data_IF_155513457875
#
_entry.id   IF_155513457875
#
_cell.length_a   1.000
_cell.length_b   1.000
_cell.length_c   1.000
_cell.angle_alpha   90.00
_cell.angle_beta   90.00
_cell.angle_gamma   90.00
#
_symmetry.space_group_name_H-M   'P 1'
#
loop_
_entity.id
_entity.type
_entity.pdbx_description
1 polymer ?
#
# COMPACT_ATOMS: atom_id res chain seq x y z
N UNK A 1 -3.93 18.99 9.76
CA UNK A 1 -4.58 17.56 9.26
C UNK A 1 -3.76 16.44 9.01
N UNK A 2 -3.85 15.83 10.65
CA UNK A 2 -2.93 14.62 10.79
C UNK A 2 -3.39 13.45 10.53
N UNK A 3 -4.85 13.65 10.08
CA UNK A 3 -5.48 12.48 9.93
C UNK A 3 -5.89 12.17 8.05
N UNK A 4 -4.96 12.33 7.36
CA UNK A 4 -5.03 11.81 5.76
C UNK A 4 -5.00 10.88 5.62
N UNK A 5 -4.64 9.50 5.83
CA UNK A 5 -4.81 8.33 5.49
C UNK A 5 -6.17 7.84 5.28
N UNK A 6 -7.18 8.14 6.39
CA UNK A 6 -8.91 7.33 6.16
C UNK A 6 -9.24 7.88 4.76
N UNK A 7 -9.05 9.40 4.86
CA UNK A 7 -9.33 10.41 3.68
C UNK A 7 -9.24 9.73 2.35
N UNK A 8 -7.54 9.29 2.34
CA UNK A 8 -6.94 8.53 1.02
C UNK A 8 -7.52 7.21 0.79
N UNK A 9 -7.73 6.74 1.76
CA UNK A 9 -8.08 5.26 1.28
C UNK A 9 -9.63 5.44 1.25
N UNK A 10 -10.77 5.98 1.52
CA UNK A 10 -11.37 6.48 1.20
C UNK A 10 -12.05 6.61 -0.15
N UNK A 11 -10.96 7.60 -0.31
CA UNK A 11 -10.96 8.07 -1.97
C UNK A 11 -10.55 7.02 -3.07
N UNK A 12 -9.49 6.56 -2.58
CA UNK A 12 -9.29 5.29 -3.36
C UNK A 12 -9.78 4.16 -3.87
N UNK A 13 -10.60 4.08 -2.68
CA UNK A 13 -12.06 2.85 -2.72
C UNK A 13 -13.16 3.52 -3.48
N UNK A 14 -13.93 4.79 -3.63
CA UNK A 14 -14.39 5.14 -4.52
C UNK A 14 -14.12 5.79 -6.04
N UNK A 15 -12.94 5.66 -6.50
CA UNK A 15 -12.55 5.92 -7.36
C UNK A 15 -12.39 4.29 -8.23
N UNK A 16 -12.08 3.42 -7.64
CA UNK A 16 -12.31 1.60 -7.81
C UNK A 16 -13.74 1.37 -8.33
N UNK A 17 -14.77 1.72 -6.80
CA UNK A 17 -16.05 1.84 -7.54
C UNK A 17 -16.68 2.41 -8.46
N UNK A 18 -16.48 3.50 -8.45
CA UNK A 18 -16.57 4.42 -9.96
C UNK A 18 -16.29 4.36 -11.21
N UNK A 19 -15.11 3.90 -11.26
CA UNK A 19 -14.24 2.98 -12.33
C UNK A 19 -15.21 1.44 -12.98
N UNK A 20 -15.56 1.07 -11.84
CA UNK A 20 -15.68 -0.72 -11.85
C UNK A 20 -17.26 -0.30 -12.41
N UNK A 21 -17.99 0.74 -12.12
CA UNK A 21 -19.47 0.83 -12.48
C UNK A 21 -19.84 1.43 -14.01
N UNK A 22 -18.82 2.54 -14.51
CA UNK A 22 -18.17 2.21 -15.72
C UNK A 22 -17.70 1.95 -16.59
N UNK A 23 -17.36 1.08 -16.63
CA UNK A 23 -16.49 -0.08 -17.06
C UNK A 23 -17.93 -1.21 -17.05
N UNK A 24 -18.36 -1.17 -16.06
CA UNK A 24 -19.69 -2.05 -16.26
C UNK A 24 -21.30 -1.59 -17.44
N UNK A 25 -21.08 -0.30 -16.48
CA UNK A 25 -22.16 0.18 -18.11
C UNK A 25 -21.88 0.92 -18.90
N UNK A 26 -20.58 0.37 -19.55
CA UNK A 26 -19.98 1.01 -20.74
C UNK A 26 -19.27 0.11 -21.40
N UNK A 27 -19.73 -1.66 -21.43
CA UNK A 27 -18.83 -2.30 -21.49
C UNK A 27 -18.62 -2.71 -23.28
N UNK A 28 -17.41 -2.76 -23.84
CA UNK A 28 -17.26 -2.46 -25.16
C UNK A 28 -17.35 -1.10 -25.75
N UNK A 29 -17.45 -0.32 -24.98
CA UNK A 29 -16.95 1.30 -25.96
C UNK A 29 -15.29 1.61 -25.43
N UNK A 30 -15.06 1.88 -26.59
CA UNK A 30 -13.41 2.59 -26.38
C UNK A 30 -13.20 3.51 -26.10
N UNK A 31 -14.14 4.60 -25.88
CA UNK A 31 -14.26 5.14 -24.76
C UNK A 31 -13.24 5.77 -23.01
N UNK A 32 -13.80 4.27 -22.79
CA UNK A 32 -13.49 3.27 -21.64
C UNK A 32 -12.28 2.25 -21.32
N UNK A 33 -11.85 1.82 -22.51
CA UNK A 33 -11.29 0.74 -22.85
C UNK A 33 -9.94 1.12 -21.75
N UNK A 34 -9.55 2.48 -22.19
CA UNK A 34 -7.89 2.82 -21.77
C UNK A 34 -8.60 2.62 -20.10
N UNK A 35 -8.83 2.50 -19.41
CA UNK A 35 -9.88 2.24 -17.89
C UNK A 35 -9.73 0.81 -17.31
N UNK A 36 -9.77 -0.23 -18.38
CA UNK A 36 -9.53 -1.61 -18.23
C UNK A 36 -8.09 -1.70 -17.95
N UNK A 37 -8.04 -2.81 -16.51
CA UNK A 37 -6.73 -3.42 -16.28
C UNK A 37 -6.13 -4.08 -17.30
N UNK A 38 -6.69 -4.55 -18.29
CA UNK A 38 -5.47 -5.03 -19.41
C UNK A 38 -4.85 -3.86 -20.16
N UNK A 39 -5.75 -2.81 -20.40
CA UNK A 39 -5.01 -1.55 -20.85
C UNK A 39 -4.08 -0.68 -20.02
N UNK A 40 -3.97 -0.67 -18.98
CA UNK A 40 -3.55 -0.32 -17.85
C UNK A 40 -1.86 -0.78 -18.27
N UNK A 41 -2.30 -2.21 -17.48
CA UNK A 41 -0.91 -2.81 -17.21
C UNK A 41 -0.11 -3.06 -18.60
N UNK A 42 -0.96 -2.13 -20.00
CA UNK A 42 0.02 -3.21 -21.62
C UNK A 42 0.78 -1.64 -21.43
N UNK A 43 -0.10 -0.86 -20.66
CA UNK A 43 0.82 0.49 -20.81
C UNK A 43 2.03 1.13 -19.80
N UNK A 44 1.77 0.27 -18.21
CA UNK A 44 2.42 0.51 -17.43
C UNK A 44 3.78 -0.54 -17.07
N UNK A 45 3.21 -1.28 -17.23
CA UNK A 45 4.29 -3.27 -17.02
C UNK A 45 5.72 -2.92 -17.42
N UNK A 46 5.48 -2.13 -19.22
CA UNK A 46 6.78 -1.98 -19.51
C UNK A 46 7.41 -1.07 -19.21
N UNK A 47 6.51 -0.28 -18.65
CA UNK A 47 7.86 0.71 -17.97
C UNK A 47 8.49 0.37 -16.46
N UNK A 48 8.32 -0.85 -15.90
CA UNK A 48 8.48 -0.98 -14.93
C UNK A 48 9.80 -2.50 -14.58
N UNK A 49 10.74 -2.15 -14.21
CA UNK A 49 11.81 -3.02 -14.13
C UNK A 49 11.38 -4.73 -13.52
N UNK A 50 12.30 -5.63 -14.71
CA UNK A 50 12.41 -7.14 -14.13
C UNK A 50 12.55 -7.42 -12.71
N UNK A 51 13.90 -6.26 -12.12
CA UNK A 51 14.65 -6.41 -11.16
C UNK A 51 13.41 -6.03 -9.74
N UNK A 52 14.58 -6.32 -8.50
CA UNK A 52 14.06 -6.39 -7.33
C UNK A 52 14.38 -4.28 -7.16
N UNK A 53 13.50 -3.65 -6.14
CA UNK A 53 13.65 -2.36 -5.88
C UNK A 53 13.81 -2.19 -4.40
N UNK A 54 14.05 -3.14 -3.83
CA UNK A 54 13.95 -3.54 -2.22
C UNK A 54 15.10 -4.41 -2.04
N UNK A 55 15.82 -4.21 -0.92
CA UNK A 55 17.00 -5.50 0.11
C UNK A 55 16.30 -6.29 0.22
N UNK A 56 16.69 -7.44 0.24
CA UNK A 56 15.91 -8.76 0.52
C UNK A 56 15.73 -8.86 1.88
N UNK A 57 17.24 -8.70 2.54
CA UNK A 57 16.88 -8.58 4.04
C UNK A 57 15.76 -8.05 5.15
N UNK A 58 15.50 -6.93 4.28
CA UNK A 58 14.80 -5.97 4.71
C UNK A 58 13.47 -6.27 4.45
N UNK A 59 13.02 -7.24 2.99
CA UNK A 59 12.18 -7.59 2.84
C UNK A 59 11.37 -8.73 3.89
N UNK A 60 12.67 -9.65 3.61
CA UNK A 60 12.41 -10.87 5.35
C UNK A 60 11.74 -10.52 6.42
N UNK A 61 12.50 -9.54 6.42
CA UNK A 61 12.13 -8.70 8.01
C UNK A 61 10.78 -8.48 7.99
N UNK A 62 9.81 -7.57 6.81
CA UNK A 62 8.81 -7.23 6.92
C UNK A 62 7.83 -8.63 6.96
N UNK A 63 8.10 -9.48 6.17
CA UNK A 63 7.89 -10.53 6.43
C UNK A 63 7.64 -11.62 7.95
N UNK A 64 8.34 -11.52 8.52
CA UNK A 64 8.60 -12.27 9.62
C UNK A 64 7.79 -10.93 10.72
N UNK A 65 7.97 -9.67 10.71
CA UNK A 65 7.23 -8.69 11.18
C UNK A 65 6.07 -8.97 11.14
N UNK A 66 5.24 -9.09 9.81
CA UNK A 66 3.65 -9.55 9.35
C UNK A 66 3.68 -10.46 9.78
N UNK A 67 3.73 -11.83 9.66
CA UNK A 67 3.81 -13.05 10.37
C UNK A 67 3.34 -12.88 11.83
N UNK A 68 4.17 -12.00 12.50
CA UNK A 68 3.90 -11.84 13.90
C UNK A 68 2.46 -11.44 14.39
N UNK A 69 1.94 -10.75 13.44
CA UNK A 69 0.63 -10.32 13.50
C UNK A 69 -0.48 -10.97 13.33
N UNK A 70 -0.07 -12.40 12.68
CA UNK A 70 -1.47 -13.35 12.05
C UNK A 70 -2.46 -13.86 13.08
N UNK A 71 -1.70 -13.92 14.14
CA UNK A 71 -2.64 -14.45 15.67
C UNK A 71 -3.71 -13.29 16.19
N UNK A 72 -3.47 -12.07 15.93
CA UNK A 72 -4.08 -11.27 16.15
C UNK A 72 -5.24 -10.93 15.09
N UNK A 73 -5.42 -11.36 13.72
CA UNK A 73 -6.05 -11.42 12.66
C UNK A 73 -7.76 -11.83 13.38
N UNK A 74 -8.81 -10.95 13.46
CA UNK A 74 -10.33 -11.15 13.78
C UNK A 74 -11.29 -11.02 12.68
N UNK A 75 -10.97 -10.27 11.95
CA UNK A 75 -11.95 -10.00 10.53
C UNK A 75 -11.66 -10.87 9.36
N UNK A 76 -12.89 -10.61 8.60
CA UNK A 76 -12.08 -11.14 7.10
C UNK A 76 -11.26 -10.17 6.47
N UNK A 77 -11.69 -8.65 6.75
CA UNK A 77 -10.97 -7.56 6.32
C UNK A 77 -9.57 -7.81 6.80
N UNK A 78 -9.11 -7.89 8.12
CA UNK A 78 -7.76 -8.36 8.57
C UNK A 78 -7.03 -9.44 7.60
N UNK A 79 -7.95 -10.58 7.06
CA UNK A 79 -7.04 -11.83 7.01
C UNK A 79 -7.09 -11.33 5.24
N UNK A 80 -7.74 -10.95 4.81
CA UNK A 80 -7.91 -9.97 3.20
C UNK A 80 -6.54 -9.29 3.21
N UNK A 81 -6.55 -8.09 4.10
CA UNK A 81 -5.46 -7.16 3.80
C UNK A 81 -4.50 -7.74 4.43
N UNK A 82 -4.26 -8.64 5.31
CA UNK A 82 -2.79 -9.45 5.03
C UNK A 82 -2.42 -10.09 4.41
N UNK A 83 -2.82 -11.19 3.96
CA UNK A 83 -2.79 -11.56 2.55
C UNK A 83 -2.20 -10.89 1.63
N UNK A 84 -3.10 -9.66 1.61
CA UNK A 84 -2.52 -8.98 0.08
C UNK A 84 -1.13 -8.40 0.76
N UNK A 85 -1.04 -7.72 1.67
CA UNK A 85 0.44 -7.31 2.21
C UNK A 85 1.58 -8.32 2.23
N UNK A 86 1.31 -9.42 2.11
CA UNK A 86 2.66 -10.72 2.27
C UNK A 86 2.32 -10.76 0.89
N UNK A 87 1.34 -11.03 -0.48
CA UNK A 87 1.58 -11.09 -1.57
C UNK A 87 2.40 -9.90 -2.39
N UNK A 88 2.38 -8.49 -1.65
CA UNK A 88 3.20 -7.59 -1.94
C UNK A 88 4.43 -7.83 -1.66
N UNK A 89 4.62 -8.03 -0.44
CA UNK A 89 6.62 -8.44 -0.14
C UNK A 89 6.73 -9.17 -1.02
N UNK A 90 6.40 -10.33 -1.02
CA UNK A 90 6.91 -11.17 -1.88
C UNK A 90 6.90 -11.13 -3.10
N UNK A 91 6.40 -10.59 -3.59
CA UNK A 91 6.43 -10.22 -5.04
C UNK A 91 7.23 -8.77 -5.20
N UNK A 92 7.65 -8.30 -4.35
CA UNK A 92 9.19 -7.52 -4.33
C UNK A 92 10.10 -7.99 -4.32
N UNK A 93 9.80 -9.05 -3.72
CA UNK A 93 11.46 -9.89 -3.46
C UNK A 93 11.45 -10.73 -4.88
N UNK A 94 10.70 -10.78 -5.66
CA UNK A 94 10.50 -11.66 -6.97
C UNK A 94 11.00 -10.20 -8.23
N UNK A 95 10.61 -9.28 -8.08
CA UNK A 95 10.70 -7.67 -8.75
C UNK A 95 9.76 -6.70 -9.10
N UNK A 96 10.29 -5.26 -9.02
CA UNK A 96 9.64 -4.18 -8.77
C UNK A 96 8.29 -4.59 -9.15
N UNK A 97 8.34 -5.23 -10.80
CA UNK A 97 6.61 -5.34 -11.25
C UNK A 97 5.73 -6.02 -10.94
N UNK A 98 6.79 -7.63 -10.05
CA UNK A 98 5.37 -8.56 -9.58
C UNK A 98 4.99 -7.63 -7.99
N UNK A 99 5.82 -6.84 -7.66
CA UNK A 99 5.38 -5.89 -6.39
C UNK A 99 4.25 -5.12 -6.25
N UNK A 100 4.41 -4.53 -8.31
CA UNK A 100 3.62 -3.43 -8.10
C UNK A 100 2.08 -3.91 -8.87
N UNK A 101 2.09 -5.26 -9.31
CA UNK A 101 0.64 -5.61 -9.77
C UNK A 101 0.49 -6.51 -8.49
N UNK A 102 0.78 -6.91 -7.65
CA UNK A 102 0.68 -7.17 -6.27
C UNK A 102 0.03 -5.74 -5.50
N UNK A 103 0.18 -4.86 -5.29
CA UNK A 103 0.15 -3.75 -5.18
C UNK A 103 -1.40 -3.12 -5.82
N UNK A 104 -1.49 -3.22 -6.92
CA UNK A 104 -2.75 -3.24 -7.87
C UNK A 104 -4.00 -3.63 -7.63
N UNK A 105 -3.60 -4.91 -7.18
CA UNK A 105 -4.94 -5.54 -6.60
C UNK A 105 -4.91 -5.75 -5.29
N UNK A 106 -4.54 -5.00 -4.51
CA UNK A 106 -4.34 -4.99 -2.90
C UNK A 106 -5.38 -4.00 -2.74
N UNK A 107 -5.51 -2.54 -3.92
CA UNK A 107 -6.76 -1.96 -3.95
C UNK A 107 -8.18 -2.19 -4.16
N UNK A 108 -7.86 -3.63 -5.22
CA UNK A 108 -9.50 -4.65 -5.30
C UNK A 108 -10.05 -4.76 -4.04
N UNK A 109 -9.41 -5.21 -2.83
CA UNK A 109 -9.45 -5.83 -1.92
C UNK A 109 -10.54 -4.80 -0.89
N UNK A 110 -9.95 -3.37 -1.40
CA UNK A 110 -11.12 -2.67 -0.43
C UNK A 110 -12.35 -2.14 -1.20
N UNK A 111 -12.40 -2.10 -2.35
CA UNK A 111 -13.37 -1.88 -3.31
C UNK A 111 -14.65 -3.34 -2.75
N UNK A 112 -14.10 -4.19 -2.65
CA UNK A 112 -15.17 -5.52 -2.56
C UNK A 112 -15.67 -5.53 -0.64
N UNK A 113 -15.30 -5.04 -0.25
CA UNK A 113 -14.84 -4.48 1.32
C UNK A 113 -16.70 -4.11 0.98
N UNK A 114 -17.56 -4.37 2.06
CA UNK A 114 -18.69 -4.09 2.46
C UNK A 114 -18.52 -2.76 2.92
N UNK A 115 -19.76 -1.55 3.08
CA UNK A 115 -19.31 -0.18 4.16
C UNK A 115 -19.17 -0.36 5.26
N UNK A 116 -19.76 -0.94 6.04
CA UNK A 116 -19.99 -1.06 7.29
C UNK A 116 -17.98 -1.67 7.58
N UNK A 117 -17.55 -2.63 7.13
CA UNK A 117 -16.80 -3.93 7.59
C UNK A 117 -15.57 -2.62 6.74
N UNK A 118 -15.59 -2.07 5.94
CA UNK A 118 -14.54 -0.62 5.77
C UNK A 118 -14.41 0.24 6.66
N UNK A 119 -15.91 0.65 6.82
CA UNK A 119 -15.35 1.69 8.14
C UNK A 119 -15.06 1.08 9.29
N UNK A 120 -15.18 0.10 9.84
CA UNK A 120 -14.76 -0.70 11.05
C UNK A 120 -13.42 -0.93 11.01
N UNK A 121 -12.31 -1.48 9.19
CA UNK A 121 -11.29 -1.27 9.28
C UNK A 121 -10.77 -0.17 9.39
N UNK A 122 -11.13 0.80 8.74
CA UNK A 122 -9.93 2.07 8.51
C UNK A 122 -10.34 3.00 10.18
N UNK A 123 -11.35 2.09 10.84
CA UNK A 123 -10.71 2.95 12.11
C UNK A 123 -9.54 3.17 12.89
N UNK A 124 -9.19 3.92 13.57
CA UNK A 124 -7.94 4.36 14.39
C UNK A 124 -8.20 3.51 15.54
N UNK A 125 -9.29 3.50 16.00
CA UNK A 125 -9.22 2.57 17.54
C UNK A 125 -9.13 1.23 17.31
N UNK A 126 -8.98 0.51 15.97
CA UNK A 126 -8.89 -0.80 15.47
C UNK A 126 -7.49 -0.81 15.26
N UNK A 127 -7.01 -1.54 16.58
CA UNK A 127 -5.54 -1.23 16.17
C UNK A 127 -4.41 -2.58 15.82
N UNK A 128 -5.53 -3.54 15.55
CA UNK A 128 -5.11 -4.99 14.73
C UNK A 128 -5.28 -4.18 13.07
N UNK A 129 -6.20 -3.17 12.52
CA UNK A 129 -5.60 -3.17 11.31
C UNK A 129 -5.05 -1.68 11.41
N UNK A 130 -4.79 -0.77 12.65
CA UNK A 130 -3.63 0.10 12.80
C UNK A 130 -2.17 -0.56 12.08
N UNK A 131 -2.00 -1.66 12.73
CA UNK A 131 -0.54 -2.40 12.17
C UNK A 131 -0.69 -2.75 10.69
N UNK A 132 -1.27 -3.46 10.07
CA UNK A 132 -1.72 -3.70 9.27
C UNK A 132 -1.63 -2.44 8.03
N UNK A 133 -2.22 -1.43 8.13
CA UNK A 133 -2.16 -0.08 7.51
C UNK A 133 -0.99 0.55 7.75
N UNK A 134 -0.16 0.30 9.14
CA UNK A 134 1.55 0.52 8.95
C UNK A 134 2.33 -0.01 8.25
N UNK A 135 2.04 -1.36 7.89
CA UNK A 135 2.89 -1.96 7.20
C UNK A 135 2.36 -1.72 5.66
N UNK A 136 1.01 -1.48 5.27
CA UNK A 136 0.85 -0.62 3.79
C UNK A 136 1.34 0.37 3.50
N UNK A 137 1.66 1.49 4.73
CA UNK A 137 2.62 2.37 4.68
C UNK A 137 3.46 2.65 4.43
N UNK A 138 4.79 1.55 5.01
CA UNK A 138 5.70 1.40 4.67
C UNK A 138 6.19 0.93 3.15
N UNK A 139 5.26 -0.19 2.78
CA UNK A 139 5.02 -0.37 1.62
C UNK A 139 5.07 0.72 0.43
N UNK A 140 4.38 1.82 0.59
CA UNK A 140 4.30 2.87 -0.27
C UNK A 140 5.55 3.60 -0.07
N UNK A 141 5.99 3.62 0.92
CA UNK A 141 7.42 4.45 0.80
C UNK A 141 8.62 3.63 -0.07
N UNK A 142 8.47 1.86 0.36
CA UNK A 142 9.29 1.19 -0.24
C UNK A 142 9.11 1.65 -1.87
N UNK A 143 7.81 1.59 -2.13
CA UNK A 143 7.49 1.46 -3.28
C UNK A 143 7.85 3.01 -4.31
N UNK A 144 8.14 4.04 -3.26
CA UNK A 144 8.35 4.97 -4.50
C UNK A 144 9.31 5.33 -5.15
N UNK A 145 10.04 4.69 -5.78
CA UNK A 145 11.05 5.04 -7.16
C UNK A 145 10.14 4.35 -8.17
N UNK A 146 9.39 3.28 -7.66
CA UNK A 146 8.26 2.52 -8.99
C UNK A 146 7.47 3.72 -9.25
N UNK A 147 6.59 4.92 -8.16
CA UNK A 147 6.10 5.73 -8.53
C UNK A 147 6.66 7.05 -9.19
N UNK A 148 7.80 7.39 -8.92
CA UNK A 148 8.72 7.93 -9.55
C UNK A 148 8.96 7.76 -11.74
N UNK A 149 9.39 6.47 -11.66
CA UNK A 149 8.96 6.15 -12.58
C UNK A 149 7.72 6.35 -13.58
N UNK A 150 6.90 5.78 -13.23
CA UNK A 150 5.29 6.24 -14.00
C UNK A 150 4.57 7.64 -13.46
N UNK A 151 5.63 9.16 -12.50
CA UNK A 151 5.15 9.82 -12.45
C UNK A 151 6.22 11.06 -12.47
N UNK A 152 7.57 11.51 -13.09
CA UNK A 152 8.91 11.66 -12.64
C UNK A 152 8.26 13.33 -12.21
N UNK A 153 7.22 13.78 -12.44
CA UNK A 153 6.99 15.10 -11.17
C UNK A 153 7.33 14.87 -9.67
N UNK A 154 7.26 13.79 -9.29
CA UNK A 154 6.98 13.26 -7.73
C UNK A 154 8.58 13.41 -7.22
N UNK A 155 9.76 13.14 -8.11
CA UNK A 155 10.67 13.47 -8.01
C UNK A 155 11.25 15.54 -7.05
N UNK A 156 10.76 15.93 -7.76
CA UNK A 156 10.70 16.97 -6.96
C UNK A 156 10.22 17.38 -5.51
N UNK A 157 9.39 16.67 -5.34
CA UNK A 157 9.01 16.66 -3.99
C UNK A 157 9.81 15.79 -2.50
N UNK A 158 10.28 16.37 -1.45
CA UNK A 158 10.82 16.42 -0.49
C UNK A 158 10.19 14.68 0.35
N UNK A 159 10.94 13.75 0.36
CA UNK A 159 10.44 13.02 0.90
C UNK A 159 10.01 12.83 2.74
N UNK A 160 10.72 13.58 3.36
CA UNK A 160 10.15 14.15 4.52
C UNK A 160 8.72 14.99 4.90
N UNK A 161 8.76 15.55 3.55
CA UNK A 161 7.19 15.91 3.85
C UNK A 161 6.06 15.39 2.89
N UNK A 162 6.11 14.31 2.98
CA UNK A 162 5.12 12.64 2.26
C UNK A 162 4.10 12.41 2.98
N UNK A 163 2.86 12.75 2.81
CA UNK A 163 2.19 12.03 3.10
C UNK A 163 1.62 10.91 3.84
N UNK A 164 2.24 10.22 3.60
CA UNK A 164 3.21 8.41 4.12
C UNK A 164 3.81 8.47 5.00
N UNK A 165 4.84 9.72 5.24
CA UNK A 165 5.93 9.59 6.36
C UNK A 165 4.75 9.94 7.18
N UNK A 166 3.84 10.56 7.23
CA UNK A 166 3.22 11.34 8.58
C UNK A 166 1.68 10.52 8.64
N UNK A 167 1.47 9.79 8.39
CA UNK A 167 0.65 8.88 7.78
C UNK A 167 1.03 7.50 9.34
N UNK A 168 2.37 7.19 9.31
CA UNK A 168 3.06 6.35 9.90
C UNK A 168 3.17 6.77 11.34
N UNK A 169 3.74 8.14 10.94
CA UNK A 169 4.29 8.17 12.56
C UNK A 169 2.94 8.51 13.17
N UNK A 170 1.35 8.60 12.77
CA UNK A 170 0.31 9.38 13.10
C UNK A 170 -0.43 7.89 13.92
N UNK A 171 -0.17 6.77 12.77
CA UNK A 171 -0.49 5.50 13.24
C UNK A 171 0.05 5.03 14.19
N UNK A 172 1.76 5.00 14.43
CA UNK A 172 2.72 4.28 15.47
C UNK A 172 2.41 5.38 16.63
N UNK A 173 1.72 6.35 16.52
CA UNK A 173 2.01 7.17 18.19
C UNK A 173 0.22 6.42 18.57
N UNK A 174 -0.77 6.39 18.11
CA UNK A 174 -1.52 5.69 18.38
C UNK A 174 -1.74 4.70 18.53
N UNK A 175 -1.07 3.89 18.60
CA UNK A 175 -0.73 2.15 18.68
C UNK A 175 -0.62 2.08 20.35
N UNK A 176 -1.52 0.82 21.26
CA UNK A 176 -0.92 0.95 22.92
C UNK A 176 0.85 0.66 22.61
N UNK A 177 1.28 0.12 24.06
CA UNK A 177 2.72 0.56 23.90
C UNK A 177 2.91 -1.34 23.98
N UNK A 178 2.04 -2.14 23.94
CA UNK A 178 2.71 -3.64 23.84
C UNK A 178 2.17 -3.95 22.55
N UNK A 179 2.04 -3.03 21.90
CA UNK A 179 1.59 -3.15 20.25
C UNK A 179 2.75 -2.58 18.95
N UNK A 180 3.35 -1.57 19.96
CA UNK A 180 4.21 -0.85 18.70
C UNK A 180 5.26 -1.78 18.71
N UNK A 181 5.92 -2.64 19.68
CA UNK A 181 7.18 -3.67 19.25
C UNK A 181 7.05 -4.51 18.07
N UNK A 182 5.77 -4.90 17.70
CA UNK A 182 5.39 -5.77 16.51
C UNK A 182 5.56 -4.78 15.11
N UNK A 183 5.71 -3.36 15.53
CA UNK A 183 6.38 -2.69 14.17
C UNK A 183 6.90 -1.85 14.17
N UNK A 184 7.77 -1.51 15.41
CA UNK A 184 8.49 -0.16 15.28
C UNK A 184 10.02 -0.60 14.13
N UNK A 185 10.31 -1.45 13.70
CA UNK A 185 10.77 -1.15 12.26
C UNK A 185 10.12 -0.46 11.32
N UNK A 186 9.16 -1.06 11.18
CA UNK A 186 8.14 -0.49 10.15
C UNK A 186 8.10 1.36 10.08
N UNK A 187 8.00 1.46 11.54
CA UNK A 187 7.55 3.24 11.84
C UNK A 187 9.03 4.06 11.76
N UNK A 188 9.73 3.06 12.12
CA UNK A 188 11.76 3.52 12.46
C UNK A 188 11.70 3.75 10.53
N UNK A 189 11.75 2.85 9.97
CA UNK A 189 11.70 3.22 7.89
C UNK A 189 10.89 4.49 7.74
N UNK A 190 10.04 4.10 7.85
CA UNK A 190 9.14 5.56 7.94
C UNK A 190 9.26 6.97 8.18
N UNK A 191 9.85 7.13 9.27
CA UNK A 191 10.20 7.94 9.87
C UNK A 191 11.32 8.36 9.34
N UNK A 192 12.33 7.89 8.93
CA UNK A 192 13.52 7.66 8.49
C UNK A 192 13.34 8.54 6.64
N UNK A 193 11.74 8.69 6.40
CA UNK A 193 11.77 8.90 5.09
C UNK A 193 11.98 7.38 4.07
N UNK A 194 12.24 6.67 4.45
CA UNK A 194 12.92 5.34 4.11
C UNK A 194 14.05 5.57 3.55
N UNK A 195 15.15 6.16 4.47
CA UNK A 195 16.23 7.05 3.94
C UNK A 195 16.37 7.56 2.62
N UNK A 196 15.22 8.10 2.49
CA UNK A 196 15.05 8.95 0.70
C UNK A 196 14.83 7.79 -0.57
N UNK A 197 13.60 7.09 0.27
CA UNK A 197 13.56 5.39 -0.20
C UNK A 197 14.76 4.90 -1.03
N UNK A 198 15.82 4.63 -0.15
CA UNK A 198 17.21 4.74 -0.35
C UNK A 198 18.10 5.19 -1.75
N UNK A 199 17.85 6.51 -1.30
CA UNK A 199 18.21 7.22 -2.53
C UNK A 199 18.31 7.28 -3.54
N UNK A 200 16.18 7.17 -4.05
CA UNK A 200 16.24 6.53 -5.63
C UNK A 200 17.06 5.53 -6.22
N UNK A 201 17.43 4.54 -5.41
CA UNK A 201 18.92 4.33 -6.04
C UNK A 201 18.68 2.68 -4.91
N UNK A 202 19.65 1.94 -5.84
CA UNK A 202 20.82 2.60 -7.41
C UNK A 202 19.96 2.65 -8.69
#
# INVERSE_FOLDING_TARGET
MEDGLVDFVVMVRGCAIITMRILNMYKGSEMFDSLTVEAIYTRVLPLLPLTTCCDGDMLEFCILTLESIQPLLKSSSHRITYQAILNIYTGLQQSARAGFIALSEFYNGWERMGNQEFMEFVDPTNHVSQLLLLHFVAITVMMWPIFCILRPSMLKAPMANLTPCQWGVAIYQNLPLEMRELVEWQATYIASGGAISNAIGN
#
